data_IF_957146812921
#
_entry.id   IF_957146812921
#
_cell.length_a   1.000
_cell.length_b   1.000
_cell.length_c   1.000
_cell.angle_alpha   90.00
_cell.angle_beta   90.00
_cell.angle_gamma   90.00
#
_symmetry.space_group_name_H-M   'P 1'
#
loop_
_entity.id
_entity.type
_entity.pdbx_description
1 polymer ?
#
# COMPACT_ATOMS: atom_id res chain seq x y z
N UNK A 1 -53.47 18.53 -44.75
CA UNK A 1 -52.30 17.64 -44.34
C UNK A 1 -52.73 17.09 -43.32
N UNK A 2 -52.52 15.82 -43.51
CA UNK A 2 -53.26 14.57 -42.57
C UNK A 2 -52.11 14.43 -41.75
N UNK A 3 -52.09 14.45 -40.98
CA UNK A 3 -51.41 13.72 -39.58
C UNK A 3 -51.01 12.34 -39.63
N UNK A 4 -50.10 12.00 -39.98
CA UNK A 4 -49.84 10.22 -40.11
C UNK A 4 -49.71 10.15 -38.65
N UNK A 5 -50.90 9.46 -37.60
CA UNK A 5 -51.09 9.28 -36.56
C UNK A 5 -49.39 7.77 -36.03
N UNK A 6 -48.41 8.17 -34.78
CA UNK A 6 -47.37 7.09 -34.75
C UNK A 6 -48.10 6.01 -34.83
N UNK A 7 -47.61 4.66 -35.59
CA UNK A 7 -47.20 3.32 -35.49
C UNK A 7 -47.26 3.14 -34.16
N UNK A 8 -47.96 2.76 -33.29
CA UNK A 8 -47.35 1.68 -31.88
C UNK A 8 -46.36 0.59 -32.17
N UNK A 9 -45.41 1.20 -31.15
CA UNK A 9 -44.27 0.16 -31.28
C UNK A 9 -44.56 -1.08 -31.13
N UNK A 10 -44.34 -2.50 -31.99
CA UNK A 10 -44.45 -3.38 -31.93
C UNK A 10 -43.58 -3.88 -30.94
N UNK A 11 -44.55 -4.87 -29.59
CA UNK A 11 -44.34 -5.44 -28.51
C UNK A 11 -42.75 -5.95 -28.53
N UNK A 12 -42.80 -6.36 -29.34
CA UNK A 12 -41.05 -6.98 -29.58
C UNK A 12 -40.19 -5.64 -29.60
N UNK A 13 -40.72 -4.75 -29.99
CA UNK A 13 -39.22 -3.39 -30.46
C UNK A 13 -39.38 -3.08 -28.99
N UNK A 14 -40.65 -3.07 -27.83
CA UNK A 14 -40.62 -2.38 -26.79
C UNK A 14 -39.71 -3.15 -26.11
N UNK A 15 -39.93 -4.85 -25.91
CA UNK A 15 -39.06 -5.34 -24.93
C UNK A 15 -38.01 -5.41 -25.63
N UNK A 16 -37.04 -5.12 -26.85
CA UNK A 16 -35.56 -4.74 -27.13
C UNK A 16 -35.61 -3.48 -26.47
N UNK A 17 -36.41 -2.43 -26.65
CA UNK A 17 -35.91 -1.00 -25.93
C UNK A 17 -35.44 -1.46 -24.12
N UNK A 18 -36.78 -2.41 -23.48
CA UNK A 18 -36.56 -2.69 -22.22
C UNK A 18 -35.31 -3.52 -21.43
N UNK A 19 -35.27 -4.45 -22.71
CA UNK A 19 -33.77 -4.91 -22.43
C UNK A 19 -32.28 -4.39 -22.08
N UNK A 20 -32.47 -3.69 -23.30
CA UNK A 20 -31.34 -2.63 -23.60
C UNK A 20 -31.09 -1.57 -22.34
N UNK A 21 -32.21 -0.84 -22.01
CA UNK A 21 -32.74 -0.07 -21.14
C UNK A 21 -32.24 -0.79 -19.62
N UNK A 22 -32.62 -2.06 -19.76
CA UNK A 22 -32.10 -3.23 -17.90
C UNK A 22 -30.32 -3.12 -18.09
N UNK A 23 -29.79 -3.46 -19.45
CA UNK A 23 -28.38 -3.76 -19.29
C UNK A 23 -27.53 -2.57 -19.41
N UNK A 24 -28.05 -1.42 -19.45
CA UNK A 24 -27.47 -0.07 -19.30
C UNK A 24 -27.96 0.24 -17.86
N UNK A 25 -28.66 0.02 -17.39
CA UNK A 25 -28.53 0.42 -15.86
C UNK A 25 -27.44 -0.63 -15.03
N UNK A 26 -27.17 -1.27 -15.33
CA UNK A 26 -26.14 -2.72 -14.81
C UNK A 26 -24.96 -1.97 -15.04
N UNK A 27 -24.90 -1.25 -16.12
CA UNK A 27 -23.47 -1.06 -16.18
C UNK A 27 -22.84 0.27 -15.10
N UNK A 28 -24.18 1.12 -15.19
CA UNK A 28 -24.06 2.83 -14.46
C UNK A 28 -23.48 2.05 -13.19
N UNK A 29 -23.72 0.98 -12.51
CA UNK A 29 -22.90 0.37 -10.75
C UNK A 29 -21.42 0.00 -11.24
N UNK A 30 -21.08 -0.22 -12.56
CA UNK A 30 -19.82 -0.52 -12.69
C UNK A 30 -18.79 0.51 -12.28
N UNK A 31 -19.38 1.67 -12.38
CA UNK A 31 -17.84 2.67 -12.07
C UNK A 31 -18.12 3.26 -10.76
N UNK A 32 -17.56 3.19 -9.90
CA UNK A 32 -17.58 3.48 -8.47
C UNK A 32 -16.15 4.77 -8.18
N UNK A 33 -17.24 6.13 -7.94
CA UNK A 33 -15.83 7.01 -7.64
C UNK A 33 -14.96 6.37 -6.29
N UNK A 34 -15.01 5.93 -5.41
CA UNK A 34 -14.06 5.65 -4.24
C UNK A 34 -12.91 4.86 -5.18
N UNK A 35 -13.12 3.55 -5.82
CA UNK A 35 -12.40 3.20 -6.59
C UNK A 35 -11.77 3.03 -8.10
N UNK A 36 -12.60 3.87 -8.78
CA UNK A 36 -12.11 4.08 -10.22
C UNK A 36 -12.09 5.41 -10.13
N UNK A 37 -11.69 6.53 -9.59
CA UNK A 37 -11.58 7.81 -9.77
C UNK A 37 -9.96 8.22 -9.96
N UNK A 38 -8.81 6.93 -9.78
CA UNK A 38 -7.68 7.06 -10.54
C UNK A 38 -7.77 6.75 -11.78
N UNK A 39 -8.86 6.11 -12.76
CA UNK A 39 -9.10 6.31 -13.55
C UNK A 39 -9.05 7.38 -14.78
N UNK A 40 -9.76 8.27 -14.11
CA UNK A 40 -9.78 9.44 -14.59
C UNK A 40 -8.53 10.17 -15.10
N UNK A 41 -8.98 10.86 -16.24
CA UNK A 41 -7.47 11.75 -17.16
C UNK A 41 -7.71 13.15 -15.47
N UNK A 42 -6.48 12.67 -14.10
CA UNK A 42 -6.51 14.14 -13.64
C UNK A 42 -6.26 15.24 -14.63
N UNK A 43 -6.74 16.26 -14.50
CA UNK A 43 -6.77 17.37 -14.78
C UNK A 43 -4.91 18.33 -14.79
N UNK A 44 -4.40 17.43 -15.56
CA UNK A 44 -2.98 17.87 -15.30
C UNK A 44 -2.10 18.08 -16.21
N UNK A 45 -2.55 19.16 -16.55
CA UNK A 45 -1.74 21.02 -17.40
C UNK A 45 -1.00 20.77 -16.52
N UNK A 46 -0.79 20.97 -14.93
CA UNK A 46 0.52 20.84 -14.21
C UNK A 46 1.22 19.29 -13.98
N UNK A 47 0.58 18.13 -14.24
CA UNK A 47 1.46 16.79 -13.80
C UNK A 47 2.71 16.69 -15.37
N UNK A 48 2.53 17.07 -16.24
CA UNK A 48 3.44 17.04 -17.50
C UNK A 48 4.80 17.77 -17.03
N UNK A 49 4.59 18.54 -16.13
CA UNK A 49 6.16 19.46 -15.57
C UNK A 49 6.72 18.26 -14.74
N UNK A 50 5.76 17.96 -13.92
CA UNK A 50 6.66 16.72 -12.63
C UNK A 50 7.35 15.54 -13.88
N UNK A 51 7.07 15.54 -15.08
CA UNK A 51 7.39 14.74 -15.89
C UNK A 51 9.18 14.40 -16.42
N UNK A 52 9.87 14.76 -15.13
CA UNK A 52 11.55 13.98 -15.07
C UNK A 52 12.30 15.30 -15.58
N UNK A 53 12.66 16.54 -14.73
CA UNK A 53 13.61 16.97 -14.94
C UNK A 53 14.63 16.06 -15.02
N UNK A 54 15.90 15.77 -15.87
CA UNK A 54 16.98 15.35 -15.56
C UNK A 54 18.35 15.85 -14.49
N UNK A 55 17.82 16.86 -14.51
CA UNK A 55 18.61 17.56 -13.48
C UNK A 55 18.14 17.35 -12.07
N UNK A 56 16.75 17.73 -11.37
CA UNK A 56 16.00 17.24 -10.20
C UNK A 56 16.65 15.45 -10.10
N UNK A 57 16.35 14.44 -11.15
CA UNK A 57 16.76 12.94 -11.05
C UNK A 57 18.41 13.09 -10.61
N UNK A 58 19.11 13.86 -11.81
CA UNK A 58 20.57 13.72 -11.12
C UNK A 58 20.63 13.91 -9.59
N UNK A 59 20.23 15.11 -9.16
CA UNK A 59 20.76 15.43 -7.76
C UNK A 59 19.79 14.49 -6.66
N UNK A 60 18.63 13.83 -6.92
CA UNK A 60 18.29 12.84 -6.15
C UNK A 60 19.59 11.70 -5.97
N UNK A 61 20.02 11.36 -7.33
CA UNK A 61 20.95 10.44 -7.35
C UNK A 61 22.11 10.36 -6.87
N UNK A 62 22.74 11.84 -6.52
CA UNK A 62 23.56 12.10 -5.99
C UNK A 62 23.67 12.29 -4.42
N UNK A 63 22.80 12.40 -3.67
CA UNK A 63 21.97 12.35 -2.04
C UNK A 63 22.34 10.68 -1.98
N UNK A 64 22.32 9.67 -2.91
CA UNK A 64 22.69 8.46 -2.43
C UNK A 64 21.22 8.18 -1.56
N UNK A 65 20.29 8.10 -1.37
CA UNK A 65 19.50 7.74 -0.39
C UNK A 65 18.83 6.79 -0.98
N UNK A 66 18.74 6.51 -2.31
CA UNK A 66 18.61 5.55 -3.83
C UNK A 66 19.10 4.12 -3.21
N UNK A 67 20.23 4.19 -2.54
CA UNK A 67 21.04 2.69 -1.88
C UNK A 67 19.94 2.25 -0.99
N UNK A 68 20.48 0.93 -0.89
CA UNK A 68 19.77 -0.39 -0.01
C UNK A 68 19.79 0.06 1.18
N UNK A 69 19.35 0.22 2.07
CA UNK A 69 19.66 -0.03 3.62
C UNK A 69 20.50 -1.25 3.75
N UNK A 70 21.18 -0.81 4.95
CA UNK A 70 22.13 -2.04 5.84
C UNK A 70 21.44 -2.73 6.53
N UNK A 71 21.10 -3.78 6.18
CA UNK A 71 20.38 -4.74 7.39
C UNK A 71 21.68 -5.31 8.19
N UNK A 72 20.86 -5.66 9.32
CA UNK A 72 21.50 -6.45 10.28
C UNK A 72 21.73 -7.96 9.91
N UNK A 73 23.26 -8.13 10.02
CA UNK A 73 23.49 -8.98 10.03
C UNK A 73 24.64 -9.71 11.52
N UNK A 74 25.29 -11.35 11.53
CA UNK A 74 25.74 -11.48 11.99
C UNK A 74 24.53 -11.40 13.80
N UNK A 75 25.68 -11.19 14.57
CA UNK A 75 25.66 -11.10 16.02
C UNK A 75 24.15 -9.90 16.31
N UNK A 76 24.18 -8.99 15.25
CA UNK A 76 23.35 -8.14 15.41
C UNK A 76 21.64 -8.70 14.83
N UNK A 77 21.89 -9.70 13.84
CA UNK A 77 20.53 -10.21 13.58
C UNK A 77 20.06 -11.39 14.72
N UNK A 78 20.93 -11.93 15.72
CA UNK A 78 21.05 -13.00 16.16
C UNK A 78 20.23 -12.00 17.85
N UNK A 79 20.61 -10.63 18.01
CA UNK A 79 19.97 -9.75 19.03
C UNK A 79 18.77 -9.62 18.59
N UNK A 80 18.59 -9.23 17.16
CA UNK A 80 17.18 -8.97 16.96
C UNK A 80 15.81 -9.94 17.50
N UNK A 81 16.34 -11.24 17.07
CA UNK A 81 15.76 -12.49 16.96
C UNK A 81 15.47 -12.99 18.57
N UNK A 82 16.68 -12.86 19.26
CA UNK A 82 16.70 -13.52 20.92
C UNK A 82 15.72 -12.58 21.21
N UNK A 83 15.86 -10.87 20.94
CA UNK A 83 14.73 -9.89 21.68
C UNK A 83 13.11 -10.08 21.54
N UNK A 84 12.80 -10.88 19.98
CA UNK A 84 11.80 -11.17 19.43
C UNK A 84 11.18 -12.24 20.03
N UNK A 85 12.16 -13.62 20.43
CA UNK A 85 12.28 -14.35 21.31
C UNK A 85 11.67 -14.30 22.93
N UNK A 86 12.08 -13.15 23.87
CA UNK A 86 12.19 -12.93 24.67
C UNK A 86 13.16 -13.57 25.32
N UNK A 87 13.80 -13.91 25.02
CA UNK A 87 14.89 -14.92 25.44
C UNK A 87 16.23 -13.76 26.27
N UNK A 88 15.62 -13.54 27.07
CA UNK A 88 16.70 -12.29 27.99
C UNK A 88 18.42 -13.08 28.22
N UNK A 89 18.44 -14.17 28.13
CA UNK A 89 19.95 -14.66 28.40
C UNK A 89 20.74 -14.60 27.59
N UNK A 90 20.52 -14.91 26.32
CA UNK A 90 20.64 -14.83 24.71
C UNK A 90 21.59 -13.17 24.36
N UNK A 91 19.88 -11.96 24.90
CA UNK A 91 20.48 -10.75 25.11
C UNK A 91 21.16 -10.19 25.75
N UNK A 92 21.22 -10.49 27.06
CA UNK A 92 22.41 -10.14 27.91
C UNK A 92 23.95 -10.68 27.28
N UNK A 93 23.95 -11.86 27.08
CA UNK A 93 25.13 -11.96 26.40
C UNK A 93 25.66 -10.80 25.45
N UNK A 94 25.02 -11.14 24.17
CA UNK A 94 25.09 -10.34 23.02
C UNK A 94 25.20 -9.28 23.27
N UNK A 95 24.48 -8.14 24.23
CA UNK A 95 24.73 -7.20 24.97
C UNK A 95 26.25 -6.86 25.88
N UNK A 96 26.51 -8.02 26.43
CA UNK A 96 27.83 -8.06 27.07
C UNK A 96 29.01 -8.21 26.14
N UNK A 97 28.79 -8.48 25.04
CA UNK A 97 29.79 -8.78 23.87
C UNK A 97 29.64 -7.32 23.25
N UNK A 98 28.87 -6.07 23.58
CA UNK A 98 28.93 -4.83 23.06
C UNK A 98 28.21 -5.11 21.66
N UNK A 99 27.28 -5.87 21.22
CA UNK A 99 26.70 -5.57 20.24
C UNK A 99 25.47 -4.26 20.52
N UNK A 100 25.52 -3.45 19.26
CA UNK A 100 24.78 -2.09 19.52
C UNK A 100 23.21 -2.27 19.05
N UNK A 101 22.15 -2.49 20.12
CA UNK A 101 20.86 -2.81 19.77
C UNK A 101 20.17 -1.78 18.63
N UNK A 102 20.54 -0.75 18.64
CA UNK A 102 19.94 0.37 17.57
C UNK A 102 20.80 0.63 15.80
N UNK A 103 21.73 -0.37 15.95
CA UNK A 103 22.58 0.22 14.95
C UNK A 103 22.01 0.03 13.44
N UNK A 104 21.40 -1.38 13.27
CA UNK A 104 20.82 -1.74 12.16
C UNK A 104 19.29 -2.92 12.40
N UNK A 105 18.57 -2.07 11.50
CA UNK A 105 16.94 -2.96 11.50
C UNK A 105 17.11 -4.57 10.77
N UNK A 106 16.60 -5.57 10.96
CA UNK A 106 16.18 -6.42 9.82
C UNK A 106 15.60 -6.34 8.83
N UNK A 107 15.66 -6.82 7.79
CA UNK A 107 14.62 -6.19 6.37
C UNK A 107 13.27 -6.06 6.80
N UNK A 108 12.41 -6.08 7.60
CA UNK A 108 11.32 -5.89 8.14
C UNK A 108 11.10 -4.53 8.73
N UNK A 109 12.31 -3.94 8.98
CA UNK A 109 12.15 -2.90 9.61
C UNK A 109 12.31 -2.68 11.24
N UNK A 110 12.63 -4.10 11.78
CA UNK A 110 12.70 -4.69 13.06
C UNK A 110 13.53 -3.94 13.75
N UNK A 111 14.18 -3.71 14.97
CA UNK A 111 15.13 -3.06 15.77
C UNK A 111 14.91 -3.99 16.77
N UNK A 112 16.15 -4.49 18.10
CA UNK A 112 16.31 -5.04 19.23
C UNK A 112 15.49 -4.21 19.91
N UNK A 113 15.38 -2.85 19.98
CA UNK A 113 14.93 -1.99 20.56
C UNK A 113 13.63 -1.17 19.27
N UNK A 114 12.74 -1.51 19.91
CA UNK A 114 11.64 -0.22 19.33
C UNK A 114 11.98 1.26 19.14
N UNK A 115 11.81 1.75 17.87
CA UNK A 115 11.37 2.85 18.46
C UNK A 115 10.41 3.58 18.24
N UNK A 116 9.91 4.36 19.42
CA UNK A 116 8.51 4.89 19.51
C UNK A 116 8.28 5.79 17.53
N UNK A 117 7.59 4.73 16.91
CA UNK A 117 6.76 5.69 15.64
C UNK A 117 5.48 5.81 15.88
N UNK A 118 5.30 7.47 15.47
CA UNK A 118 3.86 7.94 15.31
C UNK A 118 2.85 6.90 14.50
N UNK A 119 3.14 5.97 13.75
CA UNK A 119 2.69 5.01 12.93
C UNK A 119 2.60 3.76 13.34
N UNK A 120 3.28 3.22 14.67
CA UNK A 120 3.15 2.28 15.66
C UNK A 120 1.12 1.69 15.97
N UNK A 121 0.89 2.28 14.87
CA UNK A 121 -0.82 1.87 15.01
C UNK A 121 -1.20 0.50 14.69
N UNK A 122 0.22 -0.35 14.91
CA UNK A 122 0.18 -2.35 14.71
C UNK A 122 0.35 -2.82 16.40
N UNK A 123 0.04 -2.76 17.51
CA UNK A 123 -0.82 -4.19 18.10
C UNK A 123 0.59 -4.99 18.88
N UNK A 124 0.67 -4.10 19.78
CA UNK A 124 1.74 -4.73 20.45
C UNK A 124 0.91 -5.09 21.71
N UNK A 125 0.17 -6.67 21.90
CA UNK A 125 -0.55 -6.61 23.08
C UNK A 125 0.57 -6.73 24.49
N UNK A 126 0.86 -5.80 25.61
CA UNK A 126 1.15 -5.34 26.55
C UNK A 126 1.64 -6.88 27.04
N UNK A 127 0.65 -8.20 26.84
CA UNK A 127 0.87 -9.16 27.75
C UNK A 127 1.85 -10.36 26.82
N UNK A 128 1.44 -10.00 25.25
CA UNK A 128 2.14 -11.59 24.88
C UNK A 128 2.95 -11.81 23.54
N UNK A 129 3.67 -10.58 23.43
CA UNK A 129 5.07 -10.29 22.93
C UNK A 129 4.96 -11.53 21.47
N UNK A 130 4.08 -11.75 20.72
CA UNK A 130 3.76 -12.24 19.68
C UNK A 130 3.49 -12.03 18.72
N UNK A 131 4.27 -12.25 17.38
CA UNK A 131 4.25 -11.90 16.19
C UNK A 131 2.68 -12.71 15.67
N UNK A 132 1.06 -12.24 15.09
CA UNK A 132 0.11 -12.99 14.55
C UNK A 132 0.52 -13.04 13.43
N UNK A 133 0.35 -14.01 12.83
CA UNK A 133 -0.15 -14.51 11.09
C UNK A 133 -0.81 -13.38 10.76
N UNK A 134 -0.94 -12.53 9.43
CA UNK A 134 -1.34 -11.90 8.76
C UNK A 134 -2.64 -13.24 7.88
N UNK A 135 -3.93 -13.88 8.32
CA UNK A 135 -4.63 -14.11 7.98
C UNK A 135 -5.34 -13.22 7.09
N UNK A 136 -4.25 -13.52 5.26
CA UNK A 136 -5.76 -12.62 4.09
C UNK A 136 -7.16 -13.24 4.22
#
# INVERSE_FOLDING_TARGET
MFFKWTSMPSSKALRWLLILLALAALSAHAFDMERDTWLLPEDNAAANTLRQDPLEFARIKADGNDQEPEYAKDDQAKLIAAAGENDFKAVSLLLAKGVNPNLSADRWGDRALPVPSPTAMWRWCASCWRRAPIRI
#
